data_IF_674909618021
#
_entry.id   IF_674909618021
#
_cell.length_a   1.000
_cell.length_b   1.000
_cell.length_c   1.000
_cell.angle_alpha   90.00
_cell.angle_beta   90.00
_cell.angle_gamma   90.00
#
_symmetry.space_group_name_H-M   'P 1'
#
loop_
_entity.id
_entity.type
_entity.pdbx_description
1 polymer ?
#
# COMPACT_ATOMS: atom_id res chain seq x y z
N UNK A 1 -0.96 62.30 33.13
CA UNK A 1 -1.92 62.74 32.33
C UNK A 1 -2.90 61.37 32.42
N UNK A 2 -4.52 61.87 32.88
CA UNK A 2 -5.34 60.93 32.87
C UNK A 2 -5.70 60.04 31.77
N UNK A 3 -5.77 59.14 31.67
CA UNK A 3 -6.22 58.19 30.50
C UNK A 3 -7.57 58.03 30.29
N UNK A 4 -7.96 58.58 28.54
CA UNK A 4 -9.63 58.21 28.38
C UNK A 4 -9.52 56.62 28.06
N UNK A 5 -11.33 56.34 29.04
CA UNK A 5 -11.76 55.14 29.52
C UNK A 5 -11.69 53.94 28.38
N UNK A 6 -11.62 54.80 26.79
CA UNK A 6 -11.64 53.98 25.77
C UNK A 6 -9.87 53.13 25.45
N UNK A 7 -9.03 54.18 25.82
CA UNK A 7 -7.97 53.47 25.51
C UNK A 7 -7.43 52.80 26.72
N UNK A 8 -8.16 52.86 27.87
CA UNK A 8 -7.95 52.09 29.34
C UNK A 8 -8.68 50.58 28.79
N UNK A 9 -9.87 50.55 28.00
CA UNK A 9 -10.54 49.46 27.29
C UNK A 9 -9.51 48.71 26.60
N UNK A 10 -9.41 49.46 25.58
CA UNK A 10 -8.53 48.73 24.39
C UNK A 10 -6.93 47.80 24.85
N UNK A 11 -6.25 48.73 26.27
CA UNK A 11 -5.32 48.13 26.66
C UNK A 11 -5.57 47.04 27.84
N UNK A 12 -6.91 46.52 28.14
CA UNK A 12 -7.02 45.85 28.91
C UNK A 12 -6.83 44.43 28.84
N UNK A 13 -7.10 43.40 27.85
CA UNK A 13 -6.70 42.57 27.60
C UNK A 13 -5.21 42.47 27.66
N UNK A 14 -4.20 42.98 27.40
CA UNK A 14 -2.85 42.89 27.21
C UNK A 14 -2.42 43.40 29.08
N UNK A 15 -3.34 44.25 29.71
CA UNK A 15 -3.12 44.66 30.99
C UNK A 15 -3.22 42.89 31.81
N UNK A 16 -4.13 42.62 31.34
CA UNK A 16 -4.95 41.46 32.59
C UNK A 16 -3.60 40.39 32.12
N UNK A 17 -3.60 40.17 31.11
CA UNK A 17 -2.23 39.45 30.66
C UNK A 17 -0.57 39.66 31.04
N UNK A 18 -0.59 40.67 32.06
CA UNK A 18 0.69 41.04 32.12
C UNK A 18 1.52 41.30 30.66
N UNK A 19 1.07 41.49 30.17
CA UNK A 19 1.81 42.55 28.57
C UNK A 19 2.11 43.77 28.45
N UNK A 20 1.54 44.73 29.41
CA UNK A 20 1.62 45.81 29.25
C UNK A 20 3.28 46.11 30.21
N UNK A 21 3.71 47.65 29.48
CA UNK A 21 5.35 47.78 30.29
C UNK A 21 5.15 48.46 31.37
N UNK A 22 5.86 48.94 32.07
CA UNK A 22 5.50 49.23 33.60
C UNK A 22 5.15 50.86 33.55
N UNK A 23 5.41 51.75 32.58
CA UNK A 23 4.53 53.11 32.21
C UNK A 23 3.38 52.78 32.17
N UNK A 24 2.47 51.78 31.01
CA UNK A 24 1.19 51.73 30.89
C UNK A 24 0.53 51.02 31.74
N UNK A 25 1.40 50.27 32.59
CA UNK A 25 0.42 49.63 34.24
C UNK A 25 0.28 50.83 34.81
N UNK A 26 1.44 51.37 35.43
CA UNK A 26 1.17 52.46 35.50
C UNK A 26 -0.24 53.49 35.99
N UNK A 27 0.13 54.07 34.43
CA UNK A 27 -1.18 54.91 33.89
C UNK A 27 -2.76 54.53 34.02
N UNK A 28 -2.38 52.69 33.93
CA UNK A 28 -3.75 51.84 34.10
C UNK A 28 -4.48 51.80 35.44
N UNK A 29 -3.30 51.84 36.42
CA UNK A 29 -3.60 51.74 38.04
C UNK A 29 -4.08 52.71 38.58
N UNK A 30 -3.54 54.02 37.87
CA UNK A 30 -4.20 55.27 38.16
C UNK A 30 -5.42 55.81 37.95
N UNK A 31 -5.81 55.01 36.73
CA UNK A 31 -7.01 55.50 36.35
C UNK A 31 -7.77 54.36 36.73
N UNK A 32 -7.47 53.10 37.44
CA UNK A 32 -8.80 52.57 38.16
C UNK A 32 -9.29 52.98 39.49
N UNK A 33 -8.05 54.07 40.34
CA UNK A 33 -8.82 55.07 41.50
C UNK A 33 -9.50 56.03 40.83
N UNK A 34 -9.45 56.47 39.88
CA UNK A 34 -10.95 57.59 39.53
C UNK A 34 -12.00 56.94 38.73
N UNK A 35 -11.95 55.48 38.24
CA UNK A 35 -12.89 55.19 37.24
C UNK A 35 -13.64 53.73 37.45
N UNK A 36 -14.65 53.81 38.46
CA UNK A 36 -15.09 52.53 38.81
C UNK A 36 -15.48 51.82 37.43
N UNK A 37 -16.08 52.20 37.02
CA UNK A 37 -16.68 51.57 35.58
C UNK A 37 -15.38 50.86 34.94
N UNK A 38 -14.09 51.15 34.60
CA UNK A 38 -13.15 50.51 34.25
C UNK A 38 -12.64 49.39 35.56
N UNK A 39 -12.78 49.50 36.20
CA UNK A 39 -12.19 48.65 37.27
C UNK A 39 -12.90 47.55 37.36
N UNK A 40 -14.78 48.01 37.46
CA UNK A 40 -15.78 46.61 36.96
C UNK A 40 -15.47 45.97 35.59
N UNK A 41 -15.44 46.41 35.11
CA UNK A 41 -15.02 45.89 33.78
C UNK A 41 -13.42 44.93 33.80
N UNK A 42 -12.54 45.57 34.45
CA UNK A 42 -11.55 44.65 34.77
C UNK A 42 -11.63 43.19 35.83
N UNK A 43 -12.78 43.35 37.01
CA UNK A 43 -12.79 42.62 37.13
C UNK A 43 -13.61 41.69 36.89
N UNK A 44 -14.96 42.00 35.67
CA UNK A 44 -15.45 40.89 34.90
C UNK A 44 -14.63 40.27 33.73
N UNK A 45 -13.93 40.99 33.16
CA UNK A 45 -12.84 39.90 32.05
C UNK A 45 -11.96 39.12 32.68
N UNK A 46 -11.70 39.76 33.80
CA UNK A 46 -10.41 38.84 35.05
C UNK A 46 -11.46 38.04 35.78
N UNK A 47 -12.55 37.50 35.75
CA UNK A 47 -13.58 36.75 36.12
C UNK A 47 -13.36 35.70 34.88
N UNK A 48 -14.01 36.07 33.76
CA UNK A 48 -14.02 35.25 32.86
C UNK A 48 -12.41 34.00 32.48
N UNK A 49 -11.68 34.55 33.27
CA UNK A 49 -10.10 34.08 32.70
C UNK A 49 -10.33 33.03 34.06
N UNK A 50 -10.72 33.34 34.81
CA UNK A 50 -10.76 32.56 36.35
C UNK A 50 -11.53 31.36 36.17
N UNK A 51 -12.58 31.31 35.34
CA UNK A 51 -13.48 29.98 35.31
C UNK A 51 -12.79 28.81 34.84
N UNK A 52 -13.28 28.14 35.69
CA UNK A 52 -12.59 26.42 35.42
C UNK A 52 -12.19 26.45 33.94
N UNK A 53 -11.31 25.75 33.86
CA UNK A 53 -10.49 25.17 32.61
C UNK A 53 -11.78 24.20 31.60
N UNK A 54 -12.26 24.40 31.49
CA UNK A 54 -13.67 23.31 31.10
C UNK A 54 -14.48 23.60 29.75
N UNK A 55 -14.08 25.11 29.22
CA UNK A 55 -14.52 25.70 28.02
C UNK A 55 -13.38 26.09 27.44
N UNK A 56 -12.11 25.71 27.50
CA UNK A 56 -11.26 26.47 26.89
C UNK A 56 -10.50 25.14 25.95
N UNK A 57 -11.30 23.53 26.01
CA UNK A 57 -11.18 22.77 25.32
C UNK A 57 -11.06 23.26 23.65
N UNK A 58 -12.24 23.88 23.17
CA UNK A 58 -12.96 24.08 22.17
C UNK A 58 -12.40 24.64 20.97
N UNK A 59 -11.25 25.83 21.39
CA UNK A 59 -10.62 26.39 20.45
C UNK A 59 -9.05 25.67 19.83
N UNK A 60 -8.93 24.97 21.04
CA UNK A 60 -7.54 24.34 21.04
C UNK A 60 -8.15 23.31 20.25
N UNK A 61 -8.86 22.43 20.40
CA UNK A 61 -9.53 21.44 19.29
C UNK A 61 -9.97 21.64 18.26
N UNK A 62 -10.48 22.81 17.97
CA UNK A 62 -10.65 23.59 16.62
C UNK A 62 -8.87 23.65 15.67
N UNK A 63 -8.59 24.06 16.87
CA UNK A 63 -6.77 24.20 15.67
C UNK A 63 -6.32 22.97 15.80
N UNK A 64 -6.24 22.35 16.92
CA UNK A 64 -5.60 20.93 16.88
C UNK A 64 -6.69 19.88 16.10
N UNK A 65 -7.55 19.73 15.54
CA UNK A 65 -8.56 19.08 14.98
C UNK A 65 -8.43 19.87 13.34
N UNK A 66 -7.74 20.61 13.42
CA UNK A 66 -7.66 21.08 11.74
C UNK A 66 -5.96 20.71 11.45
N UNK A 67 -5.11 20.92 12.33
CA UNK A 67 -3.96 19.60 12.40
C UNK A 67 -3.94 18.81 12.46
N UNK A 68 -4.73 17.97 13.63
CA UNK A 68 -4.82 16.49 13.07
C UNK A 68 -5.95 15.91 12.08
N UNK A 69 -6.57 16.90 11.06
CA UNK A 69 -7.19 16.68 9.93
C UNK A 69 -6.02 16.56 9.44
N UNK A 70 -5.44 17.43 9.30
CA UNK A 70 -4.03 17.32 7.93
C UNK A 70 -3.01 16.25 8.96
N UNK A 71 -2.94 16.17 10.17
CA UNK A 71 -1.95 15.10 10.69
C UNK A 71 -2.61 13.81 10.48
N UNK A 72 -4.21 13.81 10.32
CA UNK A 72 -4.97 12.24 9.60
C UNK A 72 -4.55 12.04 8.11
N UNK A 73 -4.44 12.92 7.45
CA UNK A 73 -4.19 12.96 6.30
C UNK A 73 -3.00 12.34 5.79
N UNK A 74 -1.77 12.94 6.53
CA UNK A 74 -0.75 12.67 6.63
C UNK A 74 -0.32 10.92 7.58
N UNK A 75 -1.15 10.07 6.68
CA UNK A 75 -0.79 8.83 7.63
C UNK A 75 0.91 8.77 7.56
N UNK A 76 1.17 8.07 9.09
CA UNK A 76 2.89 8.28 9.30
C UNK A 76 3.43 7.05 8.85
N UNK A 77 3.48 6.99 7.46
CA UNK A 77 4.38 6.13 6.65
C UNK A 77 5.14 6.56 6.60
N UNK A 78 6.41 5.72 7.52
CA UNK A 78 7.77 5.89 7.10
C UNK A 78 8.27 6.13 6.16
N UNK A 79 8.85 7.57 5.80
CA UNK A 79 9.08 8.00 4.21
C UNK A 79 10.05 6.58 3.79
N UNK A 80 10.87 6.67 4.74
CA UNK A 80 12.16 4.82 4.12
C UNK A 80 10.72 3.61 3.92
N UNK A 81 9.95 3.62 4.49
CA UNK A 81 9.02 2.47 4.30
C UNK A 81 8.34 2.79 3.20
N UNK A 82 8.13 3.99 2.60
CA UNK A 82 7.97 4.20 1.13
C UNK A 82 8.38 4.51 0.27
N UNK A 83 9.44 4.66 0.48
CA UNK A 83 10.75 4.77 -0.87
C UNK A 83 10.86 3.23 -0.98
N UNK A 84 11.11 2.22 0.36
CA UNK A 84 11.34 0.93 0.22
C UNK A 84 10.41 0.11 -0.38
N UNK A 85 8.94 -0.01 -0.53
CA UNK A 85 8.07 -0.50 -1.32
C UNK A 85 7.93 -0.02 -2.99
N UNK A 86 8.33 1.69 -2.61
CA UNK A 86 8.58 1.78 -4.55
C UNK A 86 9.89 1.40 -5.02
N UNK A 87 10.81 0.93 -4.27
CA UNK A 87 12.01 0.23 -5.26
C UNK A 87 11.57 -1.34 -5.30
N UNK A 88 11.32 -1.95 -4.61
CA UNK A 88 10.30 -3.09 -4.76
C UNK A 88 9.28 -3.16 -6.18
N UNK A 89 8.87 -2.68 -6.10
CA UNK A 89 7.88 -2.19 -7.18
C UNK A 89 8.34 -2.00 -8.52
N UNK A 90 9.25 -1.16 -8.61
CA UNK A 90 10.21 -0.76 -9.53
C UNK A 90 11.07 -1.82 -10.11
N UNK A 91 11.35 -2.42 -9.08
CA UNK A 91 12.26 -4.07 -9.50
C UNK A 91 12.09 -4.94 -10.16
N UNK A 92 10.42 -5.41 -9.71
CA UNK A 92 9.32 -6.28 -10.04
C UNK A 92 9.29 -5.93 -11.65
N UNK A 93 8.34 -4.65 -11.50
CA UNK A 93 8.01 -4.27 -12.84
C UNK A 93 9.19 -4.43 -14.06
N UNK A 94 10.23 -3.97 -13.73
CA UNK A 94 11.68 -3.79 -14.60
C UNK A 94 11.88 -5.18 -15.08
N UNK A 95 12.30 -6.39 -13.84
CA UNK A 95 12.11 -8.18 -14.13
C UNK A 95 10.72 -8.56 -14.82
N UNK A 96 9.71 -8.39 -14.57
CA UNK A 96 8.97 -8.72 -15.16
C UNK A 96 8.56 -8.09 -16.95
N UNK A 97 9.01 -7.26 -17.27
CA UNK A 97 9.33 -6.33 -18.38
C UNK A 97 10.28 -6.78 -19.47
N UNK A 98 11.52 -7.58 -18.31
CA UNK A 98 12.60 -8.38 -19.36
C UNK A 98 11.95 -9.38 -19.25
N UNK A 99 11.53 -9.86 -18.63
CA UNK A 99 10.64 -11.94 -19.36
C UNK A 99 10.24 -11.40 -20.19
N UNK A 100 9.09 -10.71 -19.88
CA UNK A 100 8.31 -10.27 -21.35
C UNK A 100 8.95 -10.05 -22.99
N UNK A 101 10.01 -9.42 -22.61
CA UNK A 101 10.75 -8.89 -23.75
C UNK A 101 11.39 -10.06 -24.35
N UNK A 102 12.22 -10.48 -23.65
CA UNK A 102 13.17 -12.20 -23.92
C UNK A 102 11.99 -12.96 -24.51
N UNK A 103 11.58 -12.77 -25.75
CA UNK A 103 11.55 -14.22 -26.53
C UNK A 103 11.99 -14.35 -27.12
N UNK A 104 13.02 -15.82 -26.53
CA UNK A 104 14.06 -16.85 -27.00
C UNK A 104 13.51 -18.10 -27.30
N UNK A 105 14.46 -19.14 -27.29
CA UNK A 105 14.20 -20.96 -27.31
C UNK A 105 13.32 -21.13 -26.34
N UNK A 106 12.47 -22.29 -26.60
CA UNK A 106 11.66 -22.17 -25.65
C UNK A 106 11.85 -23.38 -24.38
N UNK A 107 13.39 -23.30 -23.81
CA UNK A 107 14.45 -23.97 -23.06
C UNK A 107 14.47 -22.64 -22.21
N UNK A 108 15.28 -21.54 -22.90
CA UNK A 108 15.28 -20.06 -22.49
C UNK A 108 13.98 -19.37 -21.59
N UNK A 109 13.07 -19.95 -22.36
CA UNK A 109 11.94 -18.81 -21.74
C UNK A 109 11.35 -19.77 -20.48
N UNK A 110 11.48 -21.12 -19.75
CA UNK A 110 11.15 -22.06 -19.11
C UNK A 110 12.60 -21.42 -18.00
N UNK A 111 13.30 -21.43 -18.07
CA UNK A 111 14.79 -20.88 -17.26
C UNK A 111 14.18 -19.64 -17.28
N UNK A 112 14.36 -18.86 -17.44
CA UNK A 112 13.92 -17.31 -17.33
C UNK A 112 12.55 -16.91 -16.27
N UNK A 113 11.30 -17.72 -16.60
CA UNK A 113 10.52 -17.72 -14.93
C UNK A 113 11.13 -18.16 -13.68
N UNK A 114 12.03 -19.77 -13.89
CA UNK A 114 12.59 -20.20 -12.83
C UNK A 114 13.41 -19.14 -12.26
N UNK A 115 14.63 -18.18 -12.73
CA UNK A 115 15.49 -17.45 -12.28
C UNK A 115 14.33 -16.08 -11.73
N UNK A 116 13.84 -15.43 -12.47
CA UNK A 116 12.55 -13.92 -12.34
C UNK A 116 12.00 -14.20 -10.75
N UNK A 117 11.46 -15.47 -10.56
CA UNK A 117 10.47 -15.68 -9.21
C UNK A 117 11.21 -15.39 -8.42
N UNK A 118 12.43 -16.13 -7.85
CA UNK A 118 12.80 -15.89 -6.66
C UNK A 118 13.71 -14.39 -6.45
N UNK A 119 14.11 -14.16 -7.69
CA UNK A 119 14.87 -12.94 -7.61
C UNK A 119 13.90 -11.85 -7.05
N UNK A 120 12.61 -11.32 -7.45
CA UNK A 120 11.57 -10.72 -7.01
C UNK A 120 11.18 -11.23 -5.72
N UNK A 121 10.50 -12.01 -4.89
CA UNK A 121 10.03 -12.33 -3.79
C UNK A 121 11.60 -12.46 -3.12
N UNK A 122 12.65 -12.67 -3.04
CA UNK A 122 13.74 -12.58 -1.75
C UNK A 122 13.48 -11.05 -2.03
N UNK A 123 14.15 -10.32 -3.10
CA UNK A 123 14.17 -8.52 -3.02
C UNK A 123 13.05 -8.32 -2.41
N UNK A 124 11.59 -8.11 -2.59
CA UNK A 124 10.42 -8.02 -1.96
C UNK A 124 10.29 -8.48 -0.44
N UNK A 125 10.87 -9.34 0.03
CA UNK A 125 10.72 -10.12 1.54
C UNK A 125 11.59 -9.14 1.98
N UNK A 126 12.96 -8.85 1.83
CA UNK A 126 13.77 -8.39 2.44
C UNK A 126 13.46 -6.68 2.36
N UNK A 127 13.20 -6.32 1.03
CA UNK A 127 13.26 -4.83 1.18
C UNK A 127 11.69 -4.59 2.53
N UNK A 128 10.53 -5.39 2.10
CA UNK A 128 9.63 -4.71 3.35
C UNK A 128 9.64 -5.52 4.64
N UNK A 129 10.40 -6.47 4.88
CA UNK A 129 10.71 -7.05 5.86
C UNK A 129 10.77 -6.53 7.34
N UNK A 130 11.74 -5.42 7.08
CA UNK A 130 12.28 -5.10 8.07
C UNK A 130 11.68 -3.52 9.49
N UNK A 131 10.31 -3.57 8.57
CA UNK A 131 9.30 -1.94 8.61
C UNK A 131 8.68 -1.64 9.03
N UNK A 132 7.69 -2.93 9.43
CA UNK A 132 6.39 -2.96 9.69
C UNK A 132 6.19 -3.45 10.79
N UNK A 133 5.21 -2.48 11.61
CA UNK A 133 5.11 -3.31 12.62
C UNK A 133 3.55 -3.80 12.74
N UNK A 134 2.91 -4.95 13.36
CA UNK A 134 1.83 -5.71 13.09
C UNK A 134 0.98 -4.41 13.70
N UNK A 135 -0.25 -4.06 12.72
CA UNK A 135 -1.14 -3.57 12.51
C UNK A 135 -2.09 -4.85 13.18
N UNK A 136 -3.47 -3.89 14.22
CA UNK A 136 -4.35 -5.15 14.49
C UNK A 136 -5.64 -5.02 13.98
N UNK A 137 -5.81 -5.09 12.31
CA UNK A 137 -6.98 -4.62 11.37
C UNK A 137 -6.88 -6.18 10.81
N UNK A 138 -8.38 -6.05 10.61
CA UNK A 138 -9.02 -7.31 10.30
C UNK A 138 -8.54 -7.82 8.63
N UNK A 139 -8.15 -8.67 8.16
CA UNK A 139 -7.31 -8.99 7.48
C UNK A 139 -8.39 -10.04 6.31
N UNK A 140 -9.93 -9.91 5.86
CA UNK A 140 -10.59 -10.64 5.54
C UNK A 140 -9.93 -10.74 4.06
N UNK A 141 -10.35 -9.66 3.13
CA UNK A 141 -9.60 -8.91 1.94
C UNK A 141 -8.64 -9.56 1.79
N UNK A 142 -7.17 -9.99 2.56
CA UNK A 142 -6.00 -10.69 2.44
C UNK A 142 -6.68 -12.39 1.87
N UNK A 143 -7.31 -12.76 2.76
CA UNK A 143 -7.57 -13.89 2.44
C UNK A 143 -8.76 -14.31 0.80
N UNK A 144 -9.69 -12.93 0.71
CA UNK A 144 -10.15 -12.97 -0.50
C UNK A 144 -9.48 -13.07 -1.41
N UNK A 145 -8.28 -11.84 -1.62
CA UNK A 145 -7.36 -11.77 -2.81
C UNK A 145 -6.18 -13.16 -2.59
N UNK A 146 -6.22 -13.78 -1.88
CA UNK A 146 -5.21 -14.79 -1.96
C UNK A 146 -6.35 -16.06 -2.83
N UNK A 147 -7.61 -16.31 -2.32
CA UNK A 147 -8.24 -17.23 -3.14
C UNK A 147 -8.78 -16.67 -4.52
N UNK A 148 -8.56 -15.66 -4.85
CA UNK A 148 -9.11 -14.93 -6.48
C UNK A 148 -7.74 -15.18 -7.16
N UNK A 149 -6.63 -15.05 -6.83
CA UNK A 149 -5.43 -15.32 -7.13
C UNK A 149 -5.17 -16.59 -7.39
N UNK A 150 -5.14 -18.07 -6.38
CA UNK A 150 -5.02 -18.87 -6.38
C UNK A 150 -6.31 -20.01 -7.30
N UNK A 151 -7.28 -19.56 -7.35
CA UNK A 151 -8.90 -19.90 -8.29
C UNK A 151 -7.55 -19.48 -9.56
N UNK A 152 -7.40 -18.37 -10.41
CA UNK A 152 -6.97 -17.72 -11.37
C UNK A 152 -5.91 -18.77 -11.76
N UNK A 153 -5.18 -18.50 -11.27
CA UNK A 153 -3.31 -19.86 -11.54
C UNK A 153 -4.05 -20.99 -12.06
N UNK A 154 -5.11 -21.79 -10.97
CA UNK A 154 -5.94 -22.76 -11.29
C UNK A 154 -6.56 -23.61 -12.82
N UNK A 155 -7.45 -22.06 -12.64
CA UNK A 155 -7.95 -21.77 -14.10
C UNK A 155 -6.74 -21.99 -15.21
N UNK A 156 -5.94 -20.89 -15.38
CA UNK A 156 -4.67 -20.55 -15.98
C UNK A 156 -4.12 -21.99 -16.23
N UNK A 157 -3.90 -22.91 -15.19
CA UNK A 157 -3.00 -24.14 -15.15
C UNK A 157 -3.97 -24.79 -16.39
N UNK A 158 -5.14 -25.36 -15.88
CA UNK A 158 -6.40 -25.82 -16.68
C UNK A 158 -6.56 -25.41 -17.68
N UNK A 159 -6.45 -24.24 -18.23
CA UNK A 159 -6.65 -24.18 -19.83
C UNK A 159 -5.85 -24.29 -20.53
N UNK A 160 -4.56 -24.25 -19.91
CA UNK A 160 -3.09 -25.00 -21.20
C UNK A 160 -2.84 -25.79 -21.30
N UNK A 161 -3.58 -26.99 -20.14
CA UNK A 161 -3.93 -28.57 -20.44
C UNK A 161 -4.56 -28.94 -21.29
N UNK A 162 -6.35 -28.71 -20.96
CA UNK A 162 -7.27 -28.81 -22.11
C UNK A 162 -6.26 -27.87 -23.49
N UNK A 163 -6.06 -27.15 -23.64
CA UNK A 163 -5.52 -26.85 -24.91
C UNK A 163 -4.70 -27.81 -25.92
N UNK A 164 -4.01 -28.91 -25.08
CA UNK A 164 -3.49 -29.84 -25.32
C UNK A 164 -4.15 -30.75 -25.83
N UNK A 165 -5.27 -31.11 -24.86
CA UNK A 165 -6.31 -31.99 -25.43
C UNK A 165 -6.92 -31.29 -26.50
N UNK A 166 -7.38 -30.67 -26.93
CA UNK A 166 -8.54 -30.26 -27.91
C UNK A 166 -8.05 -30.47 -29.29
N UNK A 167 -6.26 -29.57 -29.11
CA UNK A 167 -5.54 -29.38 -30.45
C UNK A 167 -4.78 -31.38 -30.85
N UNK A 168 -4.97 -32.05 -29.67
CA UNK A 168 -4.40 -33.47 -29.79
C UNK A 168 -5.50 -34.49 -30.73
N UNK A 169 -7.44 -33.97 -30.16
CA UNK A 169 -7.73 -34.84 -30.63
C UNK A 169 -8.72 -34.18 -31.49
N UNK A 170 -8.32 -32.78 -32.02
CA UNK A 170 -9.23 -32.03 -33.29
C UNK A 170 -10.39 -31.78 -32.60
N UNK A 171 -10.35 -31.48 -30.97
CA UNK A 171 -11.70 -31.22 -30.91
C UNK A 171 -12.21 -29.66 -30.13
N UNK A 172 -12.28 -28.68 -30.97
CA UNK A 172 -11.92 -27.00 -30.48
C UNK A 172 -13.21 -26.71 -29.65
N UNK A 173 -13.23 -26.39 -28.61
CA UNK A 173 -14.60 -25.62 -27.69
C UNK A 173 -15.16 -24.27 -28.52
N UNK A 174 -16.44 -24.26 -28.23
CA UNK A 174 -17.06 -23.13 -28.74
C UNK A 174 -17.45 -22.70 -30.35
N UNK A 175 -17.17 -23.89 -31.13
CA UNK A 175 -17.17 -24.20 -32.23
C UNK A 175 -15.81 -23.28 -32.84
N UNK A 176 -14.97 -23.24 -32.18
CA UNK A 176 -13.33 -22.44 -32.70
C UNK A 176 -12.91 -23.41 -33.99
N UNK A 177 -11.87 -22.78 -35.03
CA UNK A 177 -11.23 -23.37 -35.26
C UNK A 177 -9.52 -23.50 -35.07
N UNK A 178 -9.14 -24.16 -35.54
CA UNK A 178 -7.41 -24.99 -35.07
C UNK A 178 -6.67 -23.32 -34.64
N UNK A 179 -6.42 -22.36 -35.82
CA UNK A 179 -5.83 -21.28 -35.51
C UNK A 179 -6.09 -20.31 -34.82
N UNK A 180 -7.56 -20.19 -34.51
CA UNK A 180 -8.11 -19.88 -33.14
C UNK A 180 -7.38 -20.07 -31.57
N UNK A 181 -7.19 -21.03 -31.49
CA UNK A 181 -6.79 -21.79 -30.25
C UNK A 181 -5.94 -21.26 -29.60
N UNK A 182 -4.71 -20.78 -29.73
CA UNK A 182 -3.94 -19.63 -29.49
C UNK A 182 -4.36 -18.67 -28.89
N UNK A 183 -5.02 -17.57 -29.96
CA UNK A 183 -5.23 -16.68 -29.39
C UNK A 183 -6.35 -16.64 -28.48
N UNK A 184 -7.38 -17.65 -28.41
CA UNK A 184 -8.54 -17.67 -27.42
C UNK A 184 -7.59 -18.23 -25.87
N UNK A 185 -6.53 -19.09 -25.90
CA UNK A 185 -5.54 -19.22 -24.61
C UNK A 185 -5.25 -18.05 -24.14
N UNK A 186 -4.58 -17.53 -25.00
CA UNK A 186 -3.94 -16.42 -24.86
C UNK A 186 -4.84 -15.56 -24.45
N UNK A 187 -5.79 -14.99 -23.97
CA UNK A 187 -6.89 -14.17 -23.94
C UNK A 187 -6.80 -14.11 -22.09
N UNK A 188 -7.16 -15.93 -21.55
CA UNK A 188 -6.96 -16.34 -19.98
C UNK A 188 -5.78 -16.04 -19.70
N UNK A 189 -4.27 -16.52 -20.08
CA UNK A 189 -3.40 -15.86 -19.41
C UNK A 189 -3.33 -14.22 -19.71
N UNK A 190 -3.53 -13.24 -20.36
CA UNK A 190 -3.79 -11.68 -19.93
C UNK A 190 -4.67 -11.60 -19.20
N UNK A 191 -5.81 -12.17 -18.99
CA UNK A 191 -6.64 -12.29 -17.59
C UNK A 191 -5.99 -12.60 -16.45
N UNK A 192 -5.75 -13.53 -16.72
CA UNK A 192 -4.28 -13.67 -15.35
C UNK A 192 -2.90 -12.95 -15.21
N UNK A 193 -2.53 -11.98 -16.41
CA UNK A 193 -1.60 -11.25 -15.82
C UNK A 193 -2.27 -9.64 -15.17
N UNK A 194 -3.21 -9.94 -15.92
CA UNK A 194 -4.09 -8.44 -15.58
C UNK A 194 -4.48 -8.49 -13.92
N UNK A 195 -5.32 -9.74 -13.64
CA UNK A 195 -5.92 -9.51 -12.11
C UNK A 195 -4.38 -9.62 -11.06
N UNK A 196 -3.27 -10.79 -11.71
CA UNK A 196 -2.29 -10.59 -11.16
C UNK A 196 -1.67 -9.14 -11.04
N UNK A 197 -1.41 -8.30 -11.46
CA UNK A 197 -1.15 -6.84 -11.54
C UNK A 197 -1.87 -6.01 -11.10
N UNK A 198 -2.89 -5.76 -10.67
CA UNK A 198 -3.97 -5.72 -9.81
C UNK A 198 -3.82 -5.85 -7.91
N UNK A 199 -3.95 -7.11 -8.39
CA UNK A 199 -4.00 -7.85 -6.81
C UNK A 199 -2.19 -7.84 -5.96
N UNK A 200 -1.29 -7.71 -7.22
CA UNK A 200 0.05 -7.23 -6.33
C UNK A 200 0.17 -5.97 -6.19
N UNK A 201 -0.54 -4.71 -7.07
CA UNK A 201 -0.06 -3.36 -6.46
C UNK A 201 -1.46 -3.12 -5.15
N UNK A 202 -2.04 -3.85 -4.88
CA UNK A 202 -2.79 -4.18 -3.90
C UNK A 202 -2.40 -4.33 -3.30
N UNK A 203 -2.17 -5.53 -2.47
CA UNK A 203 -0.91 -6.03 -1.93
C UNK A 203 -0.26 -5.02 -1.18
N UNK A 204 0.83 -4.68 -2.35
CA UNK A 204 2.09 -3.70 -2.08
C UNK A 204 1.44 -2.20 -1.50
N UNK A 205 0.47 -1.90 -1.49
CA UNK A 205 -0.59 -0.55 -0.89
C UNK A 205 -0.76 -0.98 0.60
N UNK A 206 -1.32 -2.07 0.69
CA UNK A 206 -2.08 -2.69 1.89
C UNK A 206 -0.50 -3.33 3.02
N UNK A 207 0.69 -3.82 2.07
CA UNK A 207 1.24 -3.48 2.97
C UNK A 207 2.02 -2.14 3.62
N UNK A 208 1.57 -1.01 3.26
CA UNK A 208 1.91 0.65 4.03
C UNK A 208 0.79 0.57 5.11
N UNK A 209 -0.25 0.05 4.60
CA UNK A 209 -1.20 0.68 5.58
C UNK A 209 -1.96 -0.40 6.25
N UNK A 210 -1.26 -1.72 6.54
CA UNK A 210 -2.07 -2.59 6.94
C UNK A 210 -0.67 -3.48 7.91
N UNK A 211 0.08 -4.39 7.10
CA UNK A 211 0.96 -5.45 7.51
C UNK A 211 1.61 -6.22 6.18
N UNK A 212 2.83 -6.44 6.85
CA UNK A 212 3.70 -7.32 6.25
C UNK A 212 3.08 -8.86 6.07
N UNK A 213 1.95 -9.07 6.26
CA UNK A 213 0.86 -10.23 6.23
C UNK A 213 0.55 -10.12 4.15
N UNK A 214 0.68 -8.91 3.97
CA UNK A 214 0.06 -8.83 2.16
C UNK A 214 1.26 -8.58 1.76
N UNK A 215 2.39 -9.24 1.81
CA UNK A 215 3.88 -9.76 1.08
C UNK A 215 3.31 -10.82 0.80
N UNK A 216 2.28 -11.81 1.49
CA UNK A 216 2.22 -13.24 1.01
C UNK A 216 1.28 -13.06 -0.29
N UNK A 217 0.58 -11.63 -0.22
CA UNK A 217 -0.10 -11.95 -1.28
C UNK A 217 0.33 -11.16 -2.65
N UNK A 218 1.28 -10.19 -2.43
CA UNK A 218 2.08 -10.07 -3.67
C UNK A 218 2.31 -10.79 -4.31
N UNK A 219 3.63 -11.78 -3.33
CA UNK A 219 4.13 -12.89 -3.81
C UNK A 219 3.57 -13.91 -4.53
N UNK A 220 2.41 -14.46 -4.06
CA UNK A 220 1.15 -15.41 -5.36
C UNK A 220 1.04 -14.39 -6.46
N UNK A 221 0.58 -12.89 -5.82
CA UNK A 221 0.67 -12.31 -8.14
C UNK A 221 1.72 -12.62 -8.64
N UNK A 222 2.66 -11.96 -8.07
CA UNK A 222 4.14 -12.47 -8.74
C UNK A 222 3.85 -13.46 -9.45
N UNK A 223 3.64 -14.92 -8.72
CA UNK A 223 3.97 -16.16 -8.92
C UNK A 223 3.29 -16.74 -9.86
N UNK A 224 1.88 -15.56 -10.04
CA UNK A 224 0.57 -15.93 -11.30
C UNK A 224 1.12 -15.64 -12.51
N UNK A 225 1.78 -14.17 -12.41
CA UNK A 225 2.18 -13.14 -13.25
C UNK A 225 3.48 -14.16 -14.16
N UNK A 226 4.35 -14.86 -13.56
CA UNK A 226 5.66 -15.30 -13.58
C UNK A 226 4.94 -16.47 -14.73
N UNK A 227 4.01 -16.93 -13.98
CA UNK A 227 3.63 -18.25 -14.66
C UNK A 227 3.17 -17.92 -16.11
N UNK A 228 1.90 -17.35 -15.58
CA UNK A 228 1.31 -16.70 -16.86
C UNK A 228 2.32 -15.94 -18.04
N UNK A 229 3.08 -15.68 -18.23
CA UNK A 229 3.88 -14.86 -18.82
C UNK A 229 5.11 -16.31 -19.44
N UNK A 230 5.41 -17.45 -18.74
CA UNK A 230 6.03 -18.43 -19.06
C UNK A 230 4.64 -19.33 -19.86
N UNK A 231 3.95 -19.13 -19.82
CA UNK A 231 2.71 -19.71 -20.71
C UNK A 231 2.50 -19.35 -21.87
N UNK A 232 2.59 -18.11 -21.75
CA UNK A 232 2.25 -17.17 -23.09
C UNK A 232 3.86 -16.96 -24.00
N UNK A 233 5.07 -17.27 -23.31
CA UNK A 233 6.05 -17.23 -24.18
C UNK A 233 5.78 -19.01 -24.90
N UNK A 234 5.78 -19.99 -24.23
CA UNK A 234 5.66 -21.50 -25.06
C UNK A 234 4.83 -21.28 -26.06
N UNK A 235 3.19 -20.76 -25.67
CA UNK A 235 2.38 -20.60 -27.15
C UNK A 235 3.43 -19.78 -28.00
N UNK A 236 3.34 -19.05 -27.87
CA UNK A 236 4.49 -18.12 -28.74
C UNK A 236 5.43 -18.67 -29.65
N UNK A 237 6.04 -19.84 -28.64
CA UNK A 237 7.66 -20.23 -29.41
C UNK A 237 7.73 -22.17 -29.51
N UNK A 238 6.34 -22.30 -29.33
CA UNK A 238 6.07 -23.63 -30.32
C UNK A 238 6.38 -23.92 -31.34
N UNK A 239 6.72 -24.85 -31.81
CA UNK A 239 7.11 -25.19 -33.40
C UNK A 239 6.50 -26.48 -33.44
N UNK A 240 6.34 -27.75 -32.51
CA UNK A 240 5.79 -29.07 -32.14
C UNK A 240 4.94 -29.22 -31.34
N UNK A 241 4.02 -30.21 -31.04
CA UNK A 241 3.24 -30.49 -29.97
C UNK A 241 3.84 -31.74 -28.78
N UNK A 242 4.79 -32.07 -29.45
CA UNK A 242 5.85 -32.99 -28.69
C UNK A 242 6.06 -32.66 -27.48
N UNK A 243 6.45 -32.85 -26.22
CA UNK A 243 6.81 -32.55 -24.94
C UNK A 243 6.08 -30.85 -24.85
N UNK A 244 4.92 -30.19 -25.28
CA UNK A 244 4.39 -29.33 -24.40
C UNK A 244 3.40 -29.68 -23.19
N UNK A 245 3.28 -30.82 -23.39
CA UNK A 245 2.71 -31.53 -21.48
C UNK A 245 4.05 -31.30 -20.39
N UNK A 246 5.05 -31.32 -21.11
CA UNK A 246 6.01 -31.93 -19.91
C UNK A 246 6.58 -30.33 -20.00
N UNK A 247 6.41 -28.78 -20.82
CA UNK A 247 6.60 -28.04 -20.63
C UNK A 247 5.39 -26.99 -19.46
N UNK A 248 4.30 -27.41 -20.04
CA UNK A 248 3.53 -27.02 -19.09
C UNK A 248 3.26 -27.05 -17.86
N UNK A 249 3.85 -28.61 -17.45
CA UNK A 249 4.38 -29.37 -16.29
C UNK A 249 5.45 -28.00 -15.48
N UNK A 250 6.34 -27.74 -16.32
CA UNK A 250 7.44 -27.48 -16.17
C UNK A 250 7.13 -25.98 -15.81
N UNK A 251 6.21 -25.25 -16.50
CA UNK A 251 6.26 -23.91 -16.37
C UNK A 251 4.88 -23.59 -14.66
N UNK A 252 4.00 -24.70 -14.88
CA UNK A 252 3.02 -24.72 -13.78
C UNK A 252 3.49 -24.84 -12.79
N UNK A 253 4.89 -25.54 -12.64
CA UNK A 253 5.39 -25.91 -10.94
C UNK A 253 6.12 -24.44 -10.72
N UNK A 254 6.44 -23.72 -11.91
CA UNK A 254 6.93 -22.33 -11.34
C UNK A 254 6.27 -21.46 -10.02
N UNK A 255 4.93 -22.01 -10.09
CA UNK A 255 4.21 -20.95 -9.52
C UNK A 255 4.01 -21.68 -7.90
N UNK A 256 3.82 -23.41 -7.96
CA UNK A 256 4.23 -24.04 -6.37
C UNK A 256 5.89 -23.36 -6.08
N UNK A 257 6.82 -23.04 -6.36
CA UNK A 257 7.89 -22.68 -6.31
C UNK A 257 7.78 -21.18 -5.52
N UNK A 258 7.54 -20.74 -6.16
CA UNK A 258 7.23 -19.30 -5.68
C UNK A 258 6.36 -19.31 -4.55
N UNK A 259 5.25 -20.00 -3.99
CA UNK A 259 4.26 -20.26 -3.17
C UNK A 259 5.39 -21.36 -1.65
N UNK A 260 6.39 -21.58 -1.81
CA UNK A 260 7.17 -23.20 -1.11
C UNK A 260 8.31 -21.84 -0.53
N UNK A 261 8.93 -21.15 -1.55
CA UNK A 261 9.84 -19.94 -0.95
C UNK A 261 9.10 -18.78 -0.40
N UNK A 262 8.25 -18.30 -0.55
CA UNK A 262 7.08 -17.20 0.26
C UNK A 262 6.95 -18.16 1.85
N UNK A 263 6.85 -18.96 1.74
CA UNK A 263 6.86 -19.51 2.96
C UNK A 263 7.93 -19.98 4.04
N UNK A 264 9.22 -20.44 3.72
CA UNK A 264 10.41 -20.49 3.99
C UNK A 264 11.02 -19.20 4.27
N UNK A 265 10.97 -17.96 3.18
CA UNK A 265 10.99 -16.45 4.09
C UNK A 265 10.46 -16.31 4.76
N UNK A 266 9.21 -16.27 4.75
CA UNK A 266 8.38 -16.03 6.34
C UNK A 266 9.16 -16.75 7.62
N UNK A 267 9.04 -17.94 7.25
CA UNK A 267 9.44 -18.59 8.71
C UNK A 267 10.87 -18.02 8.67
N UNK A 268 12.25 -17.94 7.91
CA UNK A 268 13.40 -17.23 8.36
C UNK A 268 13.11 -15.56 8.54
N UNK A 269 12.22 -15.11 8.35
CA UNK A 269 11.71 -13.87 8.75
C UNK A 269 11.40 -13.76 10.27
N UNK A 270 10.57 -14.51 10.27
CA UNK A 270 9.71 -15.14 11.89
C UNK A 270 11.06 -15.31 13.01
N UNK A 271 11.65 -16.07 12.66
CA UNK A 271 12.64 -16.64 13.82
C UNK A 271 13.70 -15.45 13.82
N UNK A 272 14.20 -14.33 13.09
CA UNK A 272 15.48 -13.54 13.24
C UNK A 272 14.11 -12.33 14.31
N UNK A 273 12.87 -12.59 14.89
CA UNK A 273 11.90 -11.81 15.47
C UNK A 273 12.46 -11.80 16.78
N UNK A 274 12.36 -13.79 17.41
CA UNK A 274 12.47 -13.68 18.45
C UNK A 274 13.81 -13.42 18.95
#
# INVERSE_FOLDING_TARGET
MKLNCYIVEDLMPSYIENLTNENTSKDIQEHFIECERCKKLYSDMKQEILLPKNLQMDNEEKNKSDLKYLGKIRKNCDRKSVISLIVFVCITALLLMIAWNNIGNIHTSVKLSYVVLPLVILTGGFLCYRRFEKSRQRNWDLWLGQILVLTTAIIVILIMYLSYSWVNNHTYPLGLQAYEIGPFVARFLYLGIGIGAVVFFYGALQILKKSFAYYFLCSHSISLICMSIGFYRILKTLSSIEGYTLLCLQTGIVYWIGFVITIILWCILKNKRL
#
